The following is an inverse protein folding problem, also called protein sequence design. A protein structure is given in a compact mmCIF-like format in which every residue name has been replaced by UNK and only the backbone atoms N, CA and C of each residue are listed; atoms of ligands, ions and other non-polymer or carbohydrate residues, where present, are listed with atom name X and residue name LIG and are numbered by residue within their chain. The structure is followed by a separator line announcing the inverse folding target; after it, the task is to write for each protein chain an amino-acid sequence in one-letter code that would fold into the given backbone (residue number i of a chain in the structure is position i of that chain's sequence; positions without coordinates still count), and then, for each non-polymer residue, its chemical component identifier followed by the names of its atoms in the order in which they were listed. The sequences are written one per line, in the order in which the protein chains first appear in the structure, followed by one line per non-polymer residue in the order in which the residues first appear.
data_IF_210253536529
#
_entry.id   IF_210253536529
#
_cell.length_a   1.000
_cell.length_b   1.000
_cell.length_c   1.000
_cell.angle_alpha   90.00
_cell.angle_beta   90.00
_cell.angle_gamma   90.00
#
_symmetry.space_group_name_H-M   'P 1'
#
loop_
_entity.id
_entity.type
_entity.pdbx_description
1 polymer ?
#
# COMPACT_ATOMS: atom_id res chain seq x y z
N UNK A 1 9.36 19.04 21.20
CA UNK A 1 9.78 18.60 19.83
C UNK A 1 11.19 17.80 19.90
N UNK A 2 12.18 18.20 21.04
CA UNK A 2 13.22 17.47 21.10
C UNK A 2 12.63 15.42 21.57
N UNK A 3 11.71 15.80 22.28
CA UNK A 3 11.29 14.56 22.63
C UNK A 3 10.43 13.47 22.12
N UNK A 4 9.46 14.15 21.24
CA UNK A 4 9.06 13.86 19.94
C UNK A 4 9.99 13.12 18.86
N UNK A 5 11.28 13.74 18.44
CA UNK A 5 11.83 13.19 17.56
C UNK A 5 12.94 12.42 18.34
N UNK A 6 13.18 12.37 19.69
CA UNK A 6 14.00 10.94 20.21
C UNK A 6 12.87 9.58 20.13
N UNK A 7 11.69 10.12 20.23
CA UNK A 7 10.68 8.57 20.32
C UNK A 7 11.14 8.70 19.14
N UNK A 8 10.98 8.52 18.00
CA UNK A 8 10.52 8.92 16.70
C UNK A 8 11.76 8.19 16.32
N UNK A 9 13.01 8.29 16.71
CA UNK A 9 14.27 7.89 16.28
C UNK A 9 14.22 6.48 16.56
N UNK A 10 14.18 6.55 18.12
CA UNK A 10 14.04 4.76 18.41
C UNK A 10 12.77 3.96 17.74
N UNK A 11 11.69 4.22 17.77
CA UNK A 11 10.63 3.47 16.93
C UNK A 11 10.76 3.32 15.41
N UNK A 12 11.91 4.20 14.64
CA UNK A 12 12.26 4.15 13.20
C UNK A 12 12.47 3.34 12.97
N UNK A 13 13.53 2.23 13.63
CA UNK A 13 13.87 1.33 13.92
C UNK A 13 13.01 -0.14 14.60
N UNK A 14 12.55 0.09 15.70
CA UNK A 14 11.44 -0.82 16.26
C UNK A 14 11.11 -1.72 15.08
N UNK A 15 11.67 -2.98 14.74
CA UNK A 15 10.92 -4.13 13.77
C UNK A 15 10.38 -4.84 15.18
N UNK A 16 9.27 -4.52 15.35
CA UNK A 16 8.17 -5.75 16.12
C UNK A 16 6.89 -5.33 16.55
N UNK A 17 6.01 -5.65 15.75
CA UNK A 17 4.75 -5.99 16.05
C UNK A 17 3.84 -5.97 15.20
N UNK A 18 2.33 -5.96 15.13
CA UNK A 18 1.39 -6.63 13.72
C UNK A 18 2.10 -4.99 12.71
N UNK A 19 2.68 -4.23 12.85
CA UNK A 19 2.64 -3.16 11.91
C UNK A 19 4.42 -3.17 11.32
N UNK A 20 5.59 -4.11 12.10
CA UNK A 20 6.61 -4.26 11.68
C UNK A 20 7.61 -3.13 11.48
N UNK A 21 7.12 -1.73 11.29
CA UNK A 21 8.54 -0.39 11.34
C UNK A 21 6.96 0.29 11.35
N UNK A 22 7.66 1.73 12.02
CA UNK A 22 6.47 3.13 12.61
C UNK A 22 5.92 3.90 11.11
N UNK A 23 6.74 3.34 9.84
CA UNK A 23 6.09 4.26 8.79
C UNK A 23 4.70 3.57 8.23
N UNK A 24 4.44 2.21 8.62
CA UNK A 24 3.65 0.92 8.18
C UNK A 24 2.77 1.05 8.98
N UNK A 25 3.34 1.75 10.49
CA UNK A 25 1.76 1.90 11.41
C UNK A 25 1.42 3.28 10.73
N UNK A 26 2.22 4.31 10.22
CA UNK A 26 1.64 5.99 10.07
C UNK A 26 0.88 5.69 9.00
N UNK A 27 1.12 5.15 8.21
CA UNK A 27 0.57 4.53 6.13
C UNK A 27 -1.27 3.68 7.03
N UNK A 28 -0.92 2.67 7.71
CA UNK A 28 -2.11 2.30 8.19
C UNK A 28 -3.66 2.98 8.68
N UNK A 29 -2.64 4.11 9.85
CA UNK A 29 -3.87 4.84 10.50
C UNK A 29 -4.16 6.09 9.86
N UNK A 30 -3.56 6.48 8.68
CA UNK A 30 -3.94 7.50 7.43
C UNK A 30 -2.85 8.88 7.99
N UNK A 31 -2.59 8.91 8.95
CA UNK A 31 -1.35 9.95 9.62
C UNK A 31 -0.30 10.66 8.55
N UNK A 32 -0.81 11.17 7.68
CA UNK A 32 -0.13 11.78 6.77
C UNK A 32 0.95 12.76 7.37
N UNK A 33 0.70 13.78 8.17
CA UNK A 33 1.94 14.35 9.24
C UNK A 33 3.12 13.91 9.39
N UNK A 34 2.46 12.78 10.01
CA UNK A 34 3.16 11.56 10.70
C UNK A 34 4.31 10.88 9.63
N UNK A 35 3.41 10.57 8.24
CA UNK A 35 4.13 9.64 7.48
C UNK A 35 5.18 10.56 6.97
N UNK A 36 5.09 11.94 6.84
CA UNK A 36 5.57 12.80 6.32
C UNK A 36 7.26 13.13 6.61
N UNK A 37 6.64 13.74 8.16
CA UNK A 37 7.69 13.64 9.20
C UNK A 37 8.85 12.26 9.42
N UNK A 38 9.06 11.59 9.41
CA UNK A 38 9.33 10.06 9.54
C UNK A 38 9.97 9.81 7.82
N UNK A 39 9.72 10.46 7.10
CA UNK A 39 10.18 10.39 5.75
C UNK A 39 11.46 11.57 5.53
N UNK A 40 10.68 12.40 6.15
CA UNK A 40 11.93 13.46 5.96
C UNK A 40 12.83 13.39 6.88
N UNK A 41 12.83 12.67 7.92
CA UNK A 41 13.96 12.00 8.93
C UNK A 41 14.46 10.78 8.66
N UNK A 42 14.58 10.43 7.47
CA UNK A 42 15.31 9.46 7.03
C UNK A 42 14.77 7.93 6.92
N UNK A 43 13.03 8.04 7.29
CA UNK A 43 12.61 6.56 7.48
C UNK A 43 12.71 6.15 5.91
N UNK A 44 12.62 4.26 5.69
CA UNK A 44 13.03 4.09 4.53
C UNK A 44 11.55 3.73 3.81
N UNK A 45 11.29 4.13 3.01
CA UNK A 45 9.73 4.37 2.10
C UNK A 45 9.01 3.20 1.92
N UNK A 46 10.18 1.89 1.23
CA UNK A 46 10.05 0.99 1.05
C UNK A 46 10.24 -0.21 2.43
N UNK A 47 10.20 0.11 3.99
CA UNK A 47 10.67 -0.88 4.50
C UNK A 47 9.75 -1.92 4.48
N UNK A 48 10.36 -2.94 4.47
CA UNK A 48 9.86 -4.33 4.63
C UNK A 48 9.42 -4.95 5.82
N UNK A 49 8.76 -5.55 6.19
CA UNK A 49 8.02 -6.05 7.60
C UNK A 49 6.36 -5.89 7.54
N UNK A 50 6.17 -6.72 8.74
CA UNK A 50 5.14 -6.50 9.23
C UNK A 50 3.78 -7.14 8.65
N UNK A 51 2.47 -7.30 9.38
CA UNK A 51 1.15 -7.81 8.21
C UNK A 51 1.15 -7.65 7.07
N UNK A 52 1.26 -6.11 7.17
CA UNK A 52 1.41 -5.73 5.71
C UNK A 52 2.42 -5.80 4.21
N UNK A 53 3.78 -6.26 5.07
CA UNK A 53 4.66 -6.13 4.04
C UNK A 53 5.51 -4.87 4.11
N UNK A 54 4.35 -4.26 3.56
CA UNK A 54 5.35 -2.45 2.95
C UNK A 54 4.56 -1.15 3.76
N UNK A 55 4.69 -0.04 3.85
CA UNK A 55 3.57 0.66 4.30
C UNK A 55 3.04 1.70 3.01
N UNK A 56 3.13 1.01 2.09
CA UNK A 56 1.86 1.63 0.27
C UNK A 56 1.29 0.47 0.65
N UNK A 57 1.41 -0.69 0.86
CA UNK A 57 0.39 -1.91 1.23
C UNK A 57 -0.81 -1.56 2.17
N UNK A 58 0.10 -1.07 3.14
CA UNK A 58 -0.64 -0.59 4.78
C UNK A 58 -1.37 0.45 4.27
N UNK A 59 -1.62 1.70 3.56
CA UNK A 59 -2.23 2.38 3.23
C UNK A 59 -3.02 1.86 1.98
N UNK A 60 -2.49 1.48 1.19
CA UNK A 60 -4.01 0.63 0.02
C UNK A 60 -4.70 -0.24 0.81
N UNK A 61 -4.03 -0.88 1.78
CA UNK A 61 -5.26 -1.84 2.61
C UNK A 61 -6.39 -1.09 3.64
N UNK A 62 -6.06 -0.12 4.44
CA UNK A 62 -6.91 1.01 4.43
C UNK A 62 -8.07 2.27 3.84
N UNK A 63 -7.34 2.18 2.98
CA UNK A 63 -7.61 3.56 1.71
C UNK A 63 -7.07 4.48 2.34
N UNK A 64 -5.71 5.02 2.38
CA UNK A 64 -5.56 6.01 2.77
C UNK A 64 -5.12 6.54 1.88
N UNK A 65 -5.85 7.34 0.71
CA UNK A 65 -5.21 7.83 0.09
C UNK A 65 -4.32 8.87 -0.19
N UNK A 66 -4.45 9.99 1.06
CA UNK A 66 -3.41 10.57 1.16
C UNK A 66 -2.26 10.38 1.32
N UNK A 67 -1.96 9.49 2.39
CA UNK A 67 -0.83 8.41 2.17
C UNK A 67 -0.03 7.93 1.65
N UNK A 68 -0.83 7.12 0.67
CA UNK A 68 -0.34 6.39 -0.55
C UNK A 68 -0.31 7.11 -1.37
N UNK A 69 -0.49 8.35 -1.80
CA UNK A 69 -0.01 9.47 -2.68
C UNK A 69 1.28 10.02 -2.30
N UNK A 70 1.24 10.31 -0.85
CA UNK A 70 2.59 10.68 -0.12
C UNK A 70 3.88 9.71 -0.49
N UNK A 71 3.39 8.08 -0.31
CA UNK A 71 4.39 7.58 -0.27
C UNK A 71 4.59 7.29 -2.12
N UNK A 72 4.10 7.17 -3.10
CA UNK A 72 4.51 7.03 -4.15
C UNK A 72 5.10 8.27 -4.50
N UNK A 73 4.44 9.37 -3.84
CA UNK A 73 5.50 10.69 -4.24
C UNK A 73 7.47 10.93 -3.83
N UNK A 74 7.25 10.23 -2.66
CA UNK A 74 8.81 9.61 -2.40
C UNK A 74 8.95 8.37 -2.85
N UNK A 75 9.17 7.94 -3.31
CA UNK A 75 9.58 6.77 -4.30
C UNK A 75 8.99 5.54 -3.92
N UNK A 76 7.99 5.30 -3.26
CA UNK A 76 7.53 3.82 -2.89
C UNK A 76 7.26 2.91 -4.35
N UNK A 77 7.98 1.78 -4.33
CA UNK A 77 7.63 0.72 -5.03
C UNK A 77 6.48 0.59 -5.17
N UNK A 78 6.04 1.02 -6.21
CA UNK A 78 4.21 0.45 -6.62
C UNK A 78 4.38 -1.24 -6.76
N UNK A 79 5.22 -1.58 -7.52
CA UNK A 79 5.17 -3.23 -7.67
C UNK A 79 5.83 -3.80 -6.91
N UNK A 80 6.69 -3.29 -5.62
CA UNK A 80 6.96 -4.10 -4.38
C UNK A 80 6.21 -5.33 -3.29
N UNK A 81 6.98 -6.35 -3.92
CA UNK A 81 6.44 -7.71 -2.96
C UNK A 81 5.55 -7.02 -2.24
N UNK A 82 4.67 -7.76 -1.53
CA UNK A 82 3.81 -7.73 -0.13
C UNK A 82 4.29 -8.59 0.82
N UNK A 83 3.68 -9.08 2.31
CA UNK A 83 3.52 -9.73 3.22
C UNK A 83 2.50 -10.79 2.27
N UNK A 84 1.05 -11.06 2.96
CA UNK A 84 0.23 -12.03 2.42
C UNK A 84 -0.34 -11.64 1.08
N UNK A 85 -0.78 -10.23 0.81
CA UNK A 85 -1.25 -9.93 0.12
C UNK A 85 0.14 -9.51 -1.29
N UNK A 86 0.67 -10.26 -2.47
CA UNK A 86 1.99 -9.98 -3.07
C UNK A 86 2.03 -8.45 -3.92
N UNK A 87 1.09 -8.13 -4.07
CA UNK A 87 0.92 -6.78 -4.94
C UNK A 87 -0.08 -6.19 -4.13
N UNK A 88 0.03 -4.83 -3.98
CA UNK A 88 -0.56 -3.46 -3.74
C UNK A 88 -2.03 -3.33 -4.71
N UNK A 89 -1.87 -3.53 -5.47
CA UNK A 89 -2.98 -3.66 -6.52
C UNK A 89 -4.48 -4.83 -6.14
N UNK A 90 -3.69 -5.48 -5.69
CA UNK A 90 -4.79 -6.63 -5.66
C UNK A 90 -5.45 -6.12 -4.32
N UNK A 91 -4.67 -5.97 -3.05
CA UNK A 91 -5.26 -5.13 -2.05
C UNK A 91 -6.18 -4.64 -2.23
N UNK A 92 -5.72 -3.64 -2.94
CA UNK A 92 -6.82 -2.27 -3.03
C UNK A 92 -8.09 -2.29 -3.92
N UNK A 93 -7.77 -3.55 -4.63
CA UNK A 93 -8.73 -4.35 -5.22
C UNK A 93 -9.72 -5.26 -4.48
N UNK A 94 -9.22 -6.05 -3.63
CA UNK A 94 -9.65 -6.89 -2.40
C UNK A 94 -10.82 -6.60 -1.08
N UNK A 95 -10.00 -5.33 -1.24
CA UNK A 95 -10.58 -4.37 0.09
C UNK A 95 -11.85 -3.46 -0.55
N UNK A 96 -11.90 -3.20 -2.19
CA UNK A 96 -12.92 -2.37 -3.16
C UNK A 96 -12.47 -0.79 -2.85
N UNK A 97 -10.79 -0.33 -2.48
CA UNK A 97 -10.40 0.88 -2.07
C UNK A 97 -10.42 1.27 -4.20
N UNK A 98 -11.64 1.74 -4.38
CA UNK A 98 -11.82 2.03 -6.03
C UNK A 98 -10.83 3.66 -6.22
N UNK A 99 -10.29 4.58 -5.40
CA UNK A 99 -9.71 5.47 -5.64
C UNK A 99 -8.11 5.06 -5.70
N UNK A 100 -8.48 4.33 -4.66
CA UNK A 100 -6.91 3.46 -4.45
C UNK A 100 -6.35 3.06 -5.58
N UNK A 101 -7.05 2.19 -6.25
CA UNK A 101 -6.62 1.78 -7.39
C UNK A 101 -6.63 2.09 -8.59
N UNK A 102 -7.28 3.58 -8.91
CA UNK A 102 -6.75 4.24 -9.60
C UNK A 102 -5.79 5.14 -9.35
N UNK A 103 -5.47 5.17 -8.22
CA UNK A 103 -3.93 5.77 -7.94
C UNK A 103 -2.72 4.88 -8.38
N UNK A 104 -2.92 3.92 -7.97
CA UNK A 104 -1.90 2.96 -7.91
C UNK A 104 -1.97 2.50 -9.73
N UNK A 105 -2.88 2.54 -10.44
CA UNK A 105 -2.71 2.58 -11.83
C UNK A 105 -2.01 3.60 -13.02
N UNK A 106 -2.15 4.80 -12.22
CA UNK A 106 -1.93 6.13 -12.47
C UNK A 106 0.08 6.15 -12.38
N UNK A 107 -0.02 5.59 -11.17
CA UNK A 107 1.69 5.20 -10.81
C UNK A 107 2.74 4.00 -11.60
N UNK A 108 1.85 3.55 -12.46
CA UNK A 108 2.29 2.54 -12.82
C UNK A 108 2.33 0.81 -12.58
N UNK A 109 1.19 0.60 -11.73
CA UNK A 109 0.78 -0.96 -10.77
C UNK A 109 0.93 -1.78 -12.24
N UNK A 110 1.78 -2.83 -11.78
CA UNK A 110 1.38 -3.93 -12.84
C UNK A 110 -0.18 -4.32 -12.48
N UNK A 111 -0.93 -4.69 -13.56
CA UNK A 111 -2.54 -5.11 -13.57
C UNK A 111 -2.66 -6.11 -13.57
N UNK A 112 -1.28 -7.00 -13.96
CA UNK A 112 -1.61 -8.58 -14.35
C UNK A 112 -0.40 -9.29 -13.18
N UNK A 113 0.04 -8.63 -12.31
CA UNK A 113 0.97 -8.93 -11.27
C UNK A 113 0.51 -9.86 -10.50
N UNK A 114 0.69 -10.97 -10.75
CA UNK A 114 0.33 -12.22 -9.91
C UNK A 114 1.06 -12.42 -8.30
N UNK A 115 -0.28 -12.78 -7.70
CA UNK A 115 0.13 -13.72 -6.01
C UNK A 115 -0.77 -13.46 -5.44
N UNK A 116 -0.96 -13.48 -3.70
CA UNK A 116 -1.94 -13.95 -3.43
C UNK A 116 -2.60 -14.91 -3.17
N UNK A 117 -4.09 -14.93 -3.00
CA UNK A 117 -5.09 -16.03 -3.00
C UNK A 117 -5.89 -16.03 -4.08
N UNK A 118 -5.86 -14.56 -4.41
CA UNK A 118 -6.81 -13.60 -5.54
C UNK A 118 -6.09 -14.22 -7.26
N UNK A 119 -4.98 -14.86 -7.36
CA UNK A 119 -3.73 -14.74 -8.76
C UNK A 119 -3.51 -13.44 -8.69
N UNK A 120 -4.52 -12.47 -9.12
CA UNK A 120 -4.09 -10.72 -9.43
C UNK A 120 -5.33 -9.98 -8.74
N UNK A 121 -5.61 -8.71 -9.27
CA UNK A 121 -6.27 -7.58 -8.94
C UNK A 121 -7.53 -7.91 -9.60
N UNK A 122 -8.22 -8.48 -10.88
CA UNK A 122 -8.80 -8.72 -10.90
C UNK A 122 -10.13 -9.21 -10.84
N UNK A 123 -9.59 -10.91 -10.59
CA UNK A 123 -10.29 -12.05 -9.95
C UNK A 123 -10.44 -11.74 -8.59
N UNK A 124 -9.81 -10.79 -7.61
CA UNK A 124 -10.07 -10.34 -6.21
C UNK A 124 -11.16 -9.29 -6.58
N UNK A 125 -11.25 -8.43 -7.18
CA UNK A 125 -12.17 -7.81 -7.23
C UNK A 125 -13.62 -8.14 -7.29
N UNK A 126 -13.09 -8.97 -8.37
CA UNK A 126 -14.41 -10.26 -9.03
C UNK A 126 -15.36 -10.73 -7.77
N UNK A 127 -14.42 -11.84 -6.99
CA UNK A 127 -14.82 -12.41 -5.69
C UNK A 127 -15.60 -11.80 -4.71
N UNK A 128 -14.85 -10.22 -4.85
CA UNK A 128 -15.90 -9.46 -3.43
C UNK A 128 -17.17 -8.47 -4.24
N UNK A 129 -17.30 -8.56 -5.23
CA UNK A 129 -18.45 -8.09 -5.64
C UNK A 129 -18.35 -6.54 -6.06
N UNK A 130 -16.76 -6.01 -6.47
CA UNK A 130 -16.77 -4.65 -6.52
C UNK A 130 -16.48 -4.20 -7.82
N UNK A 131 -17.57 -4.33 -8.68
CA UNK A 131 -18.14 -4.41 -10.04
C UNK A 131 -17.17 -2.74 -10.94
N UNK A 132 -17.34 -1.82 -10.16
CA UNK A 132 -16.52 -0.62 -10.41
C UNK A 132 -15.31 -0.87 -10.18
N UNK A 133 -14.52 -1.73 -9.64
CA UNK A 133 -13.11 -1.86 -9.74
C UNK A 133 -12.86 -2.55 -10.72
N UNK A 134 -13.77 -3.63 -11.20
CA UNK A 134 -13.53 -4.91 -12.49
C UNK A 134 -13.79 -3.77 -13.53
N UNK A 135 -14.57 -3.16 -13.72
CA UNK A 135 -14.74 -2.35 -15.01
C UNK A 135 -13.60 -1.23 -15.47
N UNK A 136 -12.60 -0.60 -13.84
CA UNK A 136 -11.41 0.47 -13.97
C UNK A 136 -10.46 -1.00 -14.71
N UNK A 137 -10.84 -1.92 -13.90
CA UNK A 137 -9.06 -2.76 -14.34
C UNK A 137 -9.30 -3.20 -15.76
N UNK A 138 -11.10 -3.58 -16.18
CA UNK A 138 -11.01 -3.76 -17.70
C UNK A 138 -10.07 -2.86 -18.64
N UNK A 139 -11.19 -1.61 -18.65
CA UNK A 139 -10.70 -0.84 -19.16
C UNK A 139 -9.23 -0.15 -19.18
N UNK A 140 -8.64 -0.39 -18.01
CA UNK A 140 -6.92 -0.34 -18.35
C UNK A 140 -6.67 -1.66 -18.92
N UNK A 141 -7.15 -2.48 -19.28
CA UNK A 141 -6.44 -4.21 -19.96
C UNK A 141 -5.88 -4.92 -19.19
N UNK A 142 -6.66 -5.02 -18.01
CA UNK A 142 -6.33 -6.14 -17.54
C UNK A 142 -6.99 -7.46 -18.14
N UNK A 143 -5.83 -8.56 -18.13
CA UNK A 143 -6.68 -9.79 -19.32
C UNK A 143 -7.90 -10.53 -18.62
N UNK A 144 -8.50 -10.69 -19.61
CA UNK A 144 -9.82 -11.14 -19.15
C UNK A 144 -9.79 -12.59 -18.80
N UNK A 145 -8.40 -13.59 -18.99
CA UNK A 145 -8.43 -14.88 -19.20
C UNK A 145 -7.97 -14.91 -17.82
N UNK A 146 -7.94 -15.09 -16.73
CA UNK A 146 -7.91 -15.25 -15.77
C UNK A 146 -8.44 -15.84 -14.60
#
# INVERSE_FOLDING_TARGET
VVHLLFECWVELNARGGEYGNVLQAAAWQGTKSVAWLLLVHGAAVNAQGGHFGNPLQAAAWQGKESVLQLLLERGAQVNAPGAFYSNVLQVAASEGKQSVVQLLLKHGADLNALGGECGNALPAAKTWGYLSIVQLLLKHGASRNI
#
